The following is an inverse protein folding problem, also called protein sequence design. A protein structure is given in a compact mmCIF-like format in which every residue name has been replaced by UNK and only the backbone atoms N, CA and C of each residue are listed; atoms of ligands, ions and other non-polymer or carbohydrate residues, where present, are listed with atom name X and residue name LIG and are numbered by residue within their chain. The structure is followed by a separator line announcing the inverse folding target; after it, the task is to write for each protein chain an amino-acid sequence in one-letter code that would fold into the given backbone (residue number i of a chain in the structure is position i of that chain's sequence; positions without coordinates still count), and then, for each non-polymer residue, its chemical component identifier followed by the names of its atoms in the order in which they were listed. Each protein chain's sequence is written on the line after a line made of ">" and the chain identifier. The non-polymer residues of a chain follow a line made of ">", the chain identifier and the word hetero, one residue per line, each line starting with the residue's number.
data_IF_533347615073
#
_entry.id   IF_533347615073
#
_cell.length_a   1.000
_cell.length_b   1.000
_cell.length_c   1.000
_cell.angle_alpha   90.00
_cell.angle_beta   90.00
_cell.angle_gamma   90.00
#
_symmetry.space_group_name_H-M   'P 1'
#
loop_
_entity.id
_entity.type
_entity.pdbx_description
1 polymer ?
#
# COMPACT_ATOMS: atom_id res chain seq x y z
N UNK A 1 -8.92 -13.71 -7.10
CA UNK A 1 -8.79 -12.55 -7.88
C UNK A 1 -8.90 -12.23 -9.08
N UNK A 2 -9.78 -11.64 -9.77
CA UNK A 2 -8.99 -11.03 -11.26
C UNK A 2 -8.50 -9.77 -10.88
N UNK A 3 -7.56 -9.38 -12.29
CA UNK A 3 -7.00 -7.93 -12.38
C UNK A 3 -7.87 -6.79 -12.61
N UNK A 4 -7.69 -5.74 -12.31
CA UNK A 4 -9.14 -5.24 -12.30
C UNK A 4 -9.06 -4.71 -14.16
N UNK A 5 -10.24 -4.74 -14.98
CA UNK A 5 -10.73 -4.66 -16.36
C UNK A 5 -10.32 -3.02 -16.93
N UNK A 6 -9.82 -3.28 -18.02
CA UNK A 6 -8.78 -1.55 -18.33
C UNK A 6 -10.54 -0.10 -18.64
N UNK A 7 -11.93 -0.42 -18.83
CA UNK A 7 -12.55 0.14 -18.52
C UNK A 7 -12.37 0.77 -16.70
N UNK A 8 -12.84 -0.26 -16.47
CA UNK A 8 -13.19 0.15 -14.83
C UNK A 8 -11.35 0.45 -14.32
N UNK A 9 -10.51 0.62 -14.80
CA UNK A 9 -9.53 1.06 -14.56
C UNK A 9 -9.10 2.61 -15.10
N UNK A 10 -9.37 2.72 -15.67
CA UNK A 10 -9.49 4.33 -16.36
C UNK A 10 -10.92 4.98 -15.21
N UNK A 11 -11.65 4.96 -15.09
CA UNK A 11 -12.57 4.73 -14.37
C UNK A 11 -11.76 5.29 -13.27
N UNK A 12 -11.70 4.36 -12.51
CA UNK A 12 -10.72 4.41 -11.06
C UNK A 12 -9.66 5.98 -11.06
N UNK A 13 -8.77 5.43 -11.88
CA UNK A 13 -7.74 6.77 -12.44
C UNK A 13 -8.32 8.10 -12.29
N UNK A 14 -9.94 8.33 -13.16
CA UNK A 14 -9.88 8.98 -13.36
C UNK A 14 -11.20 9.71 -11.96
N UNK A 15 -11.20 8.57 -11.05
CA UNK A 15 -12.32 9.56 -10.33
C UNK A 15 -10.52 9.28 -8.61
N UNK A 16 -9.82 9.11 -8.69
CA UNK A 16 -8.46 9.16 -7.77
C UNK A 16 -7.87 9.92 -7.77
N UNK A 17 -7.96 10.66 -9.40
CA UNK A 17 -7.31 11.94 -9.26
C UNK A 17 -8.14 13.33 -9.25
N UNK A 18 -9.38 13.00 -9.15
CA UNK A 18 -10.06 14.17 -9.05
C UNK A 18 -10.80 14.27 -7.52
N UNK A 19 -10.53 13.45 -6.68
CA UNK A 19 -10.51 12.48 -5.10
C UNK A 19 -9.31 13.49 -4.75
N UNK A 20 -8.20 13.43 -5.28
CA UNK A 20 -6.84 14.68 -4.56
C UNK A 20 -7.03 15.75 -5.24
N UNK A 21 -7.65 16.43 -6.09
CA UNK A 21 -7.59 17.54 -6.09
C UNK A 21 -8.89 18.31 -5.42
N UNK A 22 -9.56 17.18 -5.41
CA UNK A 22 -10.96 17.79 -4.18
C UNK A 22 -10.84 17.62 -2.77
N UNK A 23 -9.85 16.65 -2.04
CA UNK A 23 -8.91 16.47 -1.03
C UNK A 23 -7.99 17.34 -0.63
N UNK A 24 -7.44 17.92 -1.60
CA UNK A 24 -6.54 19.11 -1.50
C UNK A 24 -7.12 20.15 -1.40
N UNK A 25 -8.24 20.56 -1.82
CA UNK A 25 -8.77 21.87 -1.59
C UNK A 25 -9.54 22.40 -0.60
N UNK A 26 -10.24 20.96 -0.22
CA UNK A 26 -10.86 20.75 1.45
C UNK A 26 -9.88 20.86 2.53
N UNK A 27 -8.92 20.26 2.38
CA UNK A 27 -7.77 20.62 3.29
C UNK A 27 -7.37 21.93 3.45
N UNK A 28 -7.22 22.21 2.26
CA UNK A 28 -6.74 24.03 2.27
C UNK A 28 -7.49 24.69 3.36
N UNK A 29 -9.27 24.70 2.99
CA UNK A 29 -9.74 25.02 3.60
C UNK A 29 -10.63 25.21 4.66
N UNK A 30 -9.60 23.82 5.29
CA UNK A 30 -9.86 23.89 6.71
C UNK A 30 -9.11 24.38 7.85
N UNK A 31 -7.69 23.46 6.93
CA UNK A 31 -6.64 24.45 7.60
C UNK A 31 -6.15 25.94 7.58
N UNK A 32 -6.96 26.43 6.84
CA UNK A 32 -7.25 27.83 6.66
C UNK A 32 -8.40 28.66 7.50
N UNK A 33 -9.71 27.81 7.81
CA UNK A 33 -10.45 28.07 8.55
C UNK A 33 -9.53 28.36 9.93
N UNK A 34 -8.81 27.00 10.61
CA UNK A 34 -8.19 27.53 11.88
C UNK A 34 -6.95 28.04 11.79
N UNK A 35 -6.93 28.82 10.68
CA UNK A 35 -5.20 29.93 10.42
C UNK A 35 -4.44 29.06 10.63
N UNK A 36 -4.03 27.75 10.03
CA UNK A 36 -2.64 27.36 10.33
C UNK A 36 -1.91 27.54 10.41
N UNK A 37 -1.36 28.22 8.68
CA UNK A 37 -0.32 28.90 8.33
C UNK A 37 -0.01 30.16 8.93
N UNK A 38 -0.77 30.79 10.15
CA UNK A 38 -0.89 31.77 10.55
C UNK A 38 0.32 32.30 12.00
N UNK A 39 0.90 33.68 12.39
CA UNK A 39 1.69 33.26 12.87
C UNK A 39 1.05 33.80 14.48
N UNK A 40 -0.40 33.48 14.87
CA UNK A 40 -1.59 33.80 15.95
C UNK A 40 -2.56 32.86 15.45
N UNK A 41 -2.93 32.30 16.60
CA UNK A 41 -4.73 31.82 16.52
C UNK A 41 -5.14 32.98 16.37
N UNK A 42 -6.84 32.83 15.25
CA UNK A 42 -7.58 34.13 15.36
C UNK A 42 -8.28 34.03 16.95
N UNK A 43 -8.91 35.18 17.23
CA UNK A 43 -9.30 35.23 18.55
C UNK A 43 -10.82 34.55 18.55
N UNK A 44 -11.40 34.33 17.41
CA UNK A 44 -12.87 33.40 17.50
C UNK A 44 -12.52 31.90 17.42
N UNK A 45 -11.53 31.82 17.38
CA UNK A 45 -11.21 30.20 17.60
C UNK A 45 -11.63 29.60 18.79
N UNK A 46 -12.21 28.30 19.27
CA UNK A 46 -13.03 27.86 20.61
C UNK A 46 -11.15 27.19 20.94
N UNK A 47 -11.38 27.06 22.37
CA UNK A 47 -9.95 26.55 22.94
C UNK A 47 -9.86 25.32 22.36
N UNK A 48 -10.66 24.28 21.82
CA UNK A 48 -10.75 23.08 21.18
C UNK A 48 -9.92 23.09 20.05
N UNK A 49 -10.65 24.04 19.02
CA UNK A 49 -9.66 24.49 17.85
C UNK A 49 -8.10 24.65 17.84
N UNK A 50 -7.83 25.49 18.77
CA UNK A 50 -6.78 26.06 19.60
C UNK A 50 -6.23 24.97 19.63
N UNK A 51 -5.96 24.23 20.39
CA UNK A 51 -5.32 22.69 20.59
C UNK A 51 -5.46 22.41 19.30
N UNK A 52 -6.41 21.52 18.22
CA UNK A 52 -6.18 21.21 17.47
C UNK A 52 -5.29 21.70 16.21
N UNK A 53 -5.26 23.07 15.78
CA UNK A 53 -4.48 24.00 14.94
C UNK A 53 -3.08 23.80 15.63
N UNK A 54 -2.55 23.94 17.35
CA UNK A 54 -0.90 23.70 17.57
C UNK A 54 -0.51 22.30 17.36
N UNK A 55 -1.48 21.19 17.82
CA UNK A 55 -1.37 19.39 17.62
C UNK A 55 -1.21 19.63 15.66
N UNK A 56 -1.75 19.93 14.99
CA UNK A 56 -1.62 20.58 13.34
C UNK A 56 -0.02 21.12 12.80
N UNK A 57 -0.08 22.16 13.39
CA UNK A 57 0.90 22.89 13.23
C UNK A 57 2.30 21.75 13.59
N UNK A 58 2.41 21.94 14.56
CA UNK A 58 3.29 20.49 15.07
C UNK A 58 3.76 19.58 13.83
N UNK A 59 2.80 19.12 13.34
CA UNK A 59 2.55 17.80 12.70
C UNK A 59 3.10 18.50 11.59
N UNK A 60 2.27 19.42 10.67
CA UNK A 60 3.45 20.18 9.50
C UNK A 60 4.86 19.83 9.55
N UNK A 61 5.21 20.96 10.25
CA UNK A 61 6.75 20.93 10.86
C UNK A 61 7.23 19.36 11.45
N UNK A 62 6.71 18.10 11.80
CA UNK A 62 7.67 17.32 11.59
C UNK A 62 7.41 16.49 9.90
N UNK A 63 6.08 16.70 8.51
CA UNK A 63 6.44 16.47 8.01
C UNK A 63 7.64 17.25 7.06
N UNK A 64 7.98 18.30 7.75
CA UNK A 64 9.34 19.05 6.74
C UNK A 64 8.18 20.43 6.08
N UNK A 65 7.03 21.18 6.82
CA UNK A 65 6.74 22.23 6.46
C UNK A 65 7.41 23.53 7.01
N UNK A 66 7.61 23.66 6.03
CA UNK A 66 8.88 25.14 6.72
C UNK A 66 8.20 26.38 7.39
N UNK A 67 9.23 27.29 8.02
CA UNK A 67 8.74 28.52 8.41
C UNK A 67 9.40 29.16 7.50
N UNK A 68 8.46 30.22 6.70
CA UNK A 68 9.05 31.47 5.71
C UNK A 68 9.63 32.54 5.98
N UNK A 69 11.13 32.43 6.52
CA UNK A 69 11.53 33.52 6.96
C UNK A 69 11.11 34.24 8.42
N UNK A 70 9.97 33.50 8.90
CA UNK A 70 9.12 34.02 10.53
C UNK A 70 8.42 33.18 10.55
N UNK A 71 7.70 33.90 11.37
CA UNK A 71 6.01 32.45 12.13
C UNK A 71 5.13 32.17 11.30
N UNK A 72 4.94 32.41 10.19
CA UNK A 72 3.88 32.05 8.71
C UNK A 72 4.68 30.67 8.10
N UNK A 73 3.91 29.77 8.44
CA UNK A 73 4.43 28.06 8.14
C UNK A 73 3.75 28.22 6.82
N UNK A 74 4.39 26.93 5.87
CA UNK A 74 3.94 26.30 4.85
C UNK A 74 2.89 25.13 5.25
N UNK A 75 2.04 25.04 4.37
CA UNK A 75 0.75 23.76 4.96
C UNK A 75 1.13 23.34 3.48
N UNK A 76 1.90 22.74 2.94
CA UNK A 76 1.92 21.69 1.76
C UNK A 76 2.08 20.30 2.23
N UNK A 77 2.71 20.14 2.84
CA UNK A 77 3.40 19.05 3.46
C UNK A 77 1.92 18.21 3.80
N UNK A 78 1.57 19.24 4.93
CA UNK A 78 0.33 18.60 5.74
C UNK A 78 -1.44 18.75 5.07
N UNK A 79 -1.31 19.62 3.77
CA UNK A 79 -2.39 19.38 2.96
C UNK A 79 -2.56 18.06 2.15
N UNK A 80 -0.67 17.94 1.90
CA UNK A 80 -1.10 16.64 1.44
C UNK A 80 -1.24 15.21 1.89
N UNK A 81 -1.47 15.30 3.51
CA UNK A 81 -1.61 14.35 4.19
C UNK A 81 -2.97 14.41 4.61
N UNK A 82 -3.26 15.35 4.71
CA UNK A 82 -4.59 15.52 5.14
C UNK A 82 -5.58 14.94 3.75
N UNK A 83 -5.35 15.57 2.74
CA UNK A 83 -5.84 15.08 1.63
C UNK A 83 -5.89 13.53 1.52
N UNK A 84 -4.51 12.71 1.38
CA UNK A 84 -4.40 11.70 1.20
C UNK A 84 -5.09 10.96 2.54
N UNK A 85 -5.25 10.71 3.67
CA UNK A 85 -5.49 10.44 4.79
C UNK A 85 -7.17 10.10 4.86
N UNK A 86 -7.66 11.16 4.53
CA UNK A 86 -9.08 11.76 4.27
C UNK A 86 -9.32 10.57 2.95
N UNK A 87 -8.89 10.73 1.62
CA UNK A 87 -9.79 9.69 0.82
C UNK A 87 -9.35 8.34 1.04
N UNK A 88 -8.09 8.24 1.19
CA UNK A 88 -7.80 6.74 1.52
C UNK A 88 -8.35 5.63 2.30
N UNK A 89 -8.60 6.59 3.40
CA UNK A 89 -9.84 6.04 5.02
C UNK A 89 -10.69 5.63 4.47
N UNK A 90 -11.44 6.32 3.57
CA UNK A 90 -12.68 5.87 3.35
C UNK A 90 -12.90 4.75 2.15
N UNK A 91 -11.95 5.08 0.72
CA UNK A 91 -11.76 4.11 0.11
C UNK A 91 -11.54 2.92 0.89
N UNK A 92 -10.23 2.66 1.40
CA UNK A 92 -9.81 1.47 2.01
C UNK A 92 -11.09 1.10 3.12
N UNK A 93 -12.17 1.42 3.74
CA UNK A 93 -13.21 0.79 4.68
C UNK A 93 -14.20 0.08 3.10
N UNK A 94 -14.54 0.90 2.25
CA UNK A 94 -15.07 0.46 1.29
C UNK A 94 -14.33 -1.22 0.82
N UNK A 95 -12.86 -0.67 0.48
CA UNK A 95 -12.18 -2.56 0.13
C UNK A 95 -12.51 -3.31 0.69
N UNK A 96 -12.67 -2.98 2.29
CA UNK A 96 -12.85 -4.06 3.27
C UNK A 96 -13.95 -4.36 3.39
N UNK A 97 -15.06 -3.58 3.40
CA UNK A 97 -16.41 -3.43 3.61
C UNK A 97 -16.96 -5.05 2.17
N UNK A 98 -16.28 -4.51 0.86
CA UNK A 98 -17.09 -5.23 0.03
C UNK A 98 -15.87 -6.63 -0.12
N UNK A 99 -15.00 -6.92 0.50
CA UNK A 99 -14.38 -7.87 -0.03
C UNK A 99 -15.20 -9.28 1.56
N UNK A 100 -15.90 -8.58 2.69
CA UNK A 100 -16.05 -8.95 4.07
C UNK A 100 -15.25 -9.13 4.77
N UNK A 101 -14.15 -8.13 4.86
CA UNK A 101 -13.38 -7.84 5.75
C UNK A 101 -12.89 -6.55 6.35
N UNK A 102 -14.70 -6.05 6.58
CA UNK A 102 -14.68 -5.05 7.73
C UNK A 102 -15.23 -5.78 8.76
N UNK A 103 -14.86 -5.34 9.67
CA UNK A 103 -15.19 -6.19 11.11
C UNK A 103 -15.78 -5.40 11.94
N UNK A 104 -17.17 -5.58 12.73
CA UNK A 104 -17.48 -5.23 13.68
C UNK A 104 -16.77 -5.57 15.29
N UNK A 105 -16.07 -4.25 15.80
CA UNK A 105 -15.34 -4.38 16.68
C UNK A 105 -15.53 -5.24 18.21
N UNK A 106 -16.48 -6.20 17.84
CA UNK A 106 -16.49 -7.59 19.17
C UNK A 106 -15.01 -8.35 19.11
N UNK A 107 -14.79 -8.28 20.32
CA UNK A 107 -13.09 -9.06 20.31
C UNK A 107 -13.42 -10.64 20.43
N UNK A 108 -15.10 -10.77 20.84
CA UNK A 108 -15.14 -12.33 21.22
C UNK A 108 -16.14 -12.97 19.81
N UNK A 109 -16.93 -12.05 19.11
CA UNK A 109 -17.54 -12.84 18.06
C UNK A 109 -17.07 -11.36 16.90
N UNK A 110 -15.37 -11.39 16.28
CA UNK A 110 -15.58 -10.92 14.78
C UNK A 110 -16.93 -10.76 13.78
N UNK A 111 -17.91 -10.24 13.82
CA UNK A 111 -18.61 -10.23 12.43
C UNK A 111 -18.25 -9.51 11.60
N UNK A 112 -18.26 -9.55 9.90
CA UNK A 112 -18.08 -8.78 8.70
C UNK A 112 -19.36 -7.97 8.84
N UNK A 113 -19.25 -6.66 8.64
CA UNK A 113 -20.06 -5.67 8.35
C UNK A 113 -19.75 -4.52 7.10
N UNK A 114 -21.27 -4.40 6.39
CA UNK A 114 -21.49 -3.65 5.16
C UNK A 114 -21.39 -2.06 5.65
N UNK A 115 -20.91 -1.29 4.60
CA UNK A 115 -21.29 0.16 4.87
C UNK A 115 -22.83 0.64 4.94
N UNK A 116 -23.91 -0.04 4.70
CA UNK A 116 -25.00 0.17 5.11
C UNK A 116 -25.25 -0.31 6.77
N UNK A 117 -24.61 -1.03 7.06
CA UNK A 117 -25.17 -1.39 8.28
C UNK A 117 -24.38 -0.21 9.37
N UNK A 118 -23.25 0.12 8.98
CA UNK A 118 -21.91 1.40 9.33
C UNK A 118 -23.52 2.40 9.36
N UNK A 119 -23.73 3.01 8.58
CA UNK A 119 -24.89 3.74 8.45
C UNK A 119 -26.10 3.85 9.28
N UNK A 120 -26.92 2.92 9.17
CA UNK A 120 -27.64 2.20 10.76
C UNK A 120 -26.89 2.43 11.82
N UNK A 121 -26.02 2.50 12.28
CA UNK A 121 -25.38 2.17 13.52
C UNK A 121 -24.77 3.98 13.78
N UNK A 122 -24.22 4.40 12.74
CA UNK A 122 -23.67 5.39 12.71
C UNK A 122 -24.02 6.16 14.18
N UNK A 123 -25.22 6.92 14.12
CA UNK A 123 -25.61 7.89 14.98
C UNK A 123 -25.63 7.27 16.55
N UNK A 124 -25.80 5.91 16.68
CA UNK A 124 -25.91 5.13 17.87
C UNK A 124 -24.29 5.10 18.51
N UNK A 125 -23.12 4.51 17.59
CA UNK A 125 -22.06 4.68 17.60
C UNK A 125 -21.33 6.25 17.94
N UNK A 126 -21.78 7.04 17.75
CA UNK A 126 -21.41 8.91 17.62
C UNK A 126 -20.65 9.03 16.63
N UNK A 127 -20.50 8.77 15.91
CA UNK A 127 -19.96 8.35 14.45
C UNK A 127 -20.64 9.90 13.90
N UNK A 128 -20.29 10.38 12.99
CA UNK A 128 -21.26 11.99 12.29
C UNK A 128 -22.29 11.08 10.69
N UNK A 129 -21.69 10.15 10.35
CA UNK A 129 -22.23 9.02 9.42
C UNK A 129 -21.11 7.60 8.96
N UNK A 130 -22.21 7.11 7.74
CA UNK A 130 -21.56 5.47 8.08
C UNK A 130 -20.29 5.35 7.66
N UNK A 131 -20.03 6.80 6.77
CA UNK A 131 -18.04 6.75 6.12
C UNK A 131 -17.31 6.65 7.29
N UNK A 132 -17.63 7.45 8.29
CA UNK A 132 -16.57 7.60 9.67
C UNK A 132 -16.77 6.88 10.25
N UNK A 133 -17.92 6.26 10.47
CA UNK A 133 -17.97 4.34 11.49
C UNK A 133 -17.00 3.54 10.76
N UNK A 134 -17.39 3.44 9.20
CA UNK A 134 -16.43 2.64 8.80
C UNK A 134 -15.18 2.29 8.92
N UNK A 135 -14.72 3.86 8.63
CA UNK A 135 -13.23 4.03 8.93
C UNK A 135 -12.79 3.85 10.24
N UNK A 136 -13.70 4.52 10.91
CA UNK A 136 -13.03 3.99 12.27
C UNK A 136 -12.68 2.64 12.65
N UNK A 137 -13.93 1.47 12.12
CA UNK A 137 -13.21 0.09 12.06
C UNK A 137 -12.11 -0.05 11.62
N UNK A 138 -11.91 0.21 10.30
CA UNK A 138 -11.22 -0.18 9.58
C UNK A 138 -9.73 0.01 9.74
N UNK A 139 -9.40 1.44 10.55
CA UNK A 139 -8.07 2.22 11.55
C UNK A 139 -8.08 1.11 12.92
N UNK A 140 -9.14 0.76 13.36
CA UNK A 140 -8.89 -0.13 14.50
C UNK A 140 -7.92 -1.70 14.04
N UNK A 141 -8.71 -2.24 13.08
CA UNK A 141 -8.11 -3.55 12.09
C UNK A 141 -6.43 -3.17 11.50
N UNK A 142 -6.50 -2.18 11.42
CA UNK A 142 -4.97 -1.55 10.35
C UNK A 142 -4.07 -0.53 10.97
N UNK A 143 -4.00 -0.36 12.78
CA UNK A 143 -3.22 0.67 12.90
C UNK A 143 -1.84 1.01 12.63
N UNK A 144 -1.36 0.22 11.80
CA UNK A 144 -0.04 0.85 11.35
C UNK A 144 -0.37 1.64 9.88
N UNK A 145 -1.20 1.39 9.47
CA UNK A 145 -1.90 2.15 8.28
C UNK A 145 -2.72 3.49 8.39
N UNK A 146 -3.52 3.30 9.53
CA UNK A 146 -4.27 4.21 9.89
C UNK A 146 -4.14 4.56 11.16
N UNK A 147 -3.33 5.62 11.47
CA UNK A 147 -2.91 6.03 12.82
C UNK A 147 -4.16 6.89 13.61
N UNK A 148 -4.90 6.78 13.88
CA UNK A 148 -5.99 7.19 14.88
C UNK A 148 -5.89 8.25 15.85
N UNK A 149 -4.84 8.29 16.21
CA UNK A 149 -4.34 9.85 17.11
C UNK A 149 -4.02 10.46 16.21
N UNK A 150 -3.67 10.47 15.19
CA UNK A 150 -3.24 11.42 14.01
C UNK A 150 -4.37 13.33 14.51
N UNK A 151 -3.27 14.18 14.23
CA UNK A 151 -4.24 15.27 14.29
C UNK A 151 -5.22 15.62 13.20
N UNK A 152 -4.72 14.98 11.89
CA UNK A 152 -5.56 14.89 10.29
C UNK A 152 -6.91 14.53 10.45
N UNK A 153 -7.33 13.33 11.02
CA UNK A 153 -8.73 12.23 11.73
C UNK A 153 -9.42 13.76 12.54
N UNK A 154 -8.79 14.43 13.51
CA UNK A 154 -10.08 15.26 14.10
C UNK A 154 -10.03 16.55 13.31
N UNK A 155 -10.05 16.92 11.88
CA UNK A 155 -9.96 17.89 10.90
C UNK A 155 -11.18 17.35 10.12
N UNK A 156 -12.08 18.14 10.37
CA UNK A 156 -13.53 17.96 8.96
C UNK A 156 -13.05 18.71 8.22
N UNK A 157 -13.40 18.02 6.85
CA UNK A 157 -13.38 18.96 5.88
C UNK A 157 -14.81 19.81 5.35
N UNK A 158 -14.67 20.92 4.73
CA UNK A 158 -16.01 21.16 4.67
C UNK A 158 -16.93 20.61 4.04
N UNK A 159 -18.37 20.55 4.61
CA UNK A 159 -19.25 19.46 3.62
C UNK A 159 -19.42 19.19 2.17
N UNK A 160 -19.07 20.31 1.34
CA UNK A 160 -19.13 19.86 0.14
C UNK A 160 -17.94 19.06 -0.62
N UNK A 161 -17.19 19.16 0.13
CA UNK A 161 -15.53 18.55 -0.47
C UNK A 161 -15.96 17.13 0.11
N UNK A 162 -16.03 17.09 1.11
CA UNK A 162 -16.41 15.05 1.68
C UNK A 162 -17.69 14.75 1.04
N UNK A 163 -18.91 15.29 1.20
CA UNK A 163 -19.90 15.11 0.34
C UNK A 163 -19.11 14.32 -1.34
N UNK A 164 -18.81 15.55 -1.78
CA UNK A 164 -17.70 15.17 -3.33
C UNK A 164 -16.79 13.60 -3.39
N UNK A 165 -16.14 13.77 -2.23
CA UNK A 165 -15.18 12.41 -2.08
C UNK A 165 -16.03 11.11 -1.85
N UNK A 166 -16.78 11.40 -1.01
CA UNK A 166 -18.22 9.89 -0.46
C UNK A 166 -18.79 9.62 -2.39
N UNK A 167 -19.42 10.66 -2.96
CA UNK A 167 -20.10 10.52 -4.23
C UNK A 167 -18.84 10.04 -5.34
N UNK A 168 -17.65 10.12 -5.01
CA UNK A 168 -16.07 9.18 -5.79
C UNK A 168 -16.67 7.99 -5.71
N UNK A 169 -16.34 7.83 -4.55
CA UNK A 169 -15.56 6.44 -4.17
C UNK A 169 -17.39 5.71 -4.12
N UNK A 170 -18.43 6.30 -3.74
CA UNK A 170 -19.66 5.72 -3.86
C UNK A 170 -20.06 5.37 -5.59
N UNK A 171 -19.14 5.93 -6.24
CA UNK A 171 -19.29 5.86 -7.56
C UNK A 171 -18.93 4.83 -7.97
N UNK A 172 -17.47 4.37 -7.68
CA UNK A 172 -17.20 3.53 -8.51
C UNK A 172 -17.84 1.63 -8.33
N UNK A 173 -17.77 0.76 -9.28
CA UNK A 173 -18.55 -0.28 -9.04
C UNK A 173 -17.58 -1.47 -8.17
N UNK A 174 -18.45 -2.23 -7.79
CA UNK A 174 -18.34 -3.09 -6.82
C UNK A 174 -17.19 -3.93 -7.06
N UNK A 175 -17.03 -4.29 -8.16
CA UNK A 175 -15.97 -4.64 -9.61
C UNK A 175 -14.91 -4.05 -8.96
N UNK A 176 -14.57 -3.03 -8.86
CA UNK A 176 -13.07 -2.39 -8.34
C UNK A 176 -12.80 -2.54 -6.81
N UNK A 177 -13.37 -2.58 -6.21
CA UNK A 177 -13.02 -2.93 -4.87
C UNK A 177 -12.87 -4.75 -4.43
N UNK A 178 -12.92 -5.81 -5.57
CA UNK A 178 -13.23 -7.05 -5.49
C UNK A 178 -11.49 -7.38 -6.53
N UNK A 179 -11.44 -6.55 -7.19
CA UNK A 179 -9.79 -6.67 -8.17
C UNK A 179 -8.47 -6.52 -7.31
N UNK A 180 -7.09 -7.69 -7.63
CA UNK A 180 -6.45 -8.16 -7.33
C UNK A 180 -5.58 -6.86 -7.36
N UNK A 181 -5.55 -6.62 -7.84
CA UNK A 181 -4.35 -5.07 -8.42
C UNK A 181 -4.86 -3.70 -8.36
N UNK A 182 -6.26 -3.11 -8.30
CA UNK A 182 -7.41 -2.03 -7.94
C UNK A 182 -6.55 -1.41 -6.46
N UNK A 183 -5.82 -1.70 -5.43
CA UNK A 183 -5.38 -0.91 -4.24
C UNK A 183 -4.16 -0.48 -4.95
N UNK A 184 -3.45 -1.32 -5.72
CA UNK A 184 -2.08 -0.75 -6.32
C UNK A 184 -2.35 0.29 -7.62
N UNK A 185 -3.14 0.14 -7.96
CA UNK A 185 -3.93 1.56 -8.84
C UNK A 185 -3.57 2.57 -8.49
N UNK A 186 -5.05 2.47 -7.21
CA UNK A 186 -4.97 3.65 -6.32
C UNK A 186 -3.77 4.66 -6.14
N UNK A 187 -3.23 3.75 -5.48
CA UNK A 187 -1.58 4.60 -4.95
C UNK A 187 -0.91 5.20 -5.68
N UNK A 188 -0.65 4.22 -7.29
CA UNK A 188 0.05 4.93 -8.44
C UNK A 188 -0.91 6.53 -9.00
N UNK A 189 -2.06 6.07 -9.38
CA UNK A 189 -2.49 6.88 -9.83
C UNK A 189 -3.07 8.58 -8.59
N UNK A 190 -3.22 8.45 -7.32
CA UNK A 190 -2.67 9.32 -6.79
C UNK A 190 -1.40 9.48 -6.72
N UNK A 191 -0.56 9.19 -7.02
CA UNK A 191 0.80 9.98 -7.18
C UNK A 191 1.18 10.69 -8.70
N UNK A 192 -0.15 10.44 -9.37
CA UNK A 192 -0.03 10.76 -11.04
C UNK A 192 0.27 12.36 -11.20
N UNK A 193 -0.79 13.11 -10.78
CA UNK A 193 -0.42 14.80 -10.78
C UNK A 193 0.41 15.49 -10.09
N UNK A 194 1.47 14.69 -8.90
CA UNK A 194 2.43 15.45 -8.28
C UNK A 194 3.55 14.68 -8.96
N UNK A 195 3.74 13.73 -9.70
CA UNK A 195 4.82 13.10 -10.82
C UNK A 195 4.91 13.83 -12.19
N UNK A 196 3.69 14.47 -12.23
CA UNK A 196 3.59 15.22 -14.11
C UNK A 196 4.26 16.84 -13.29
N UNK A 197 3.59 17.07 -12.50
CA UNK A 197 4.01 18.36 -11.51
C UNK A 197 5.32 18.72 -11.16
N UNK A 198 6.35 17.60 -10.70
CA UNK A 198 7.95 17.36 -10.34
C UNK A 198 8.13 17.29 -12.15
N UNK A 199 7.82 16.69 -13.18
CA UNK A 199 8.94 16.27 -14.37
C UNK A 199 8.58 17.60 -15.13
N UNK A 200 7.31 18.42 -15.02
CA UNK A 200 7.25 20.04 -15.90
C UNK A 200 7.74 20.66 -15.15
N UNK A 201 8.09 20.70 -13.79
CA UNK A 201 9.35 21.64 -12.62
C UNK A 201 10.44 22.02 -13.40
N UNK A 202 10.92 21.28 -13.64
CA UNK A 202 12.16 20.79 -14.46
C UNK A 202 13.21 20.61 -13.05
N UNK A 203 12.63 20.57 -11.67
CA UNK A 203 13.87 20.63 -10.30
C UNK A 203 14.22 19.86 -10.15
N UNK A 204 15.60 19.83 -9.62
CA UNK A 204 16.77 18.22 -9.31
C UNK A 204 15.64 17.51 -8.35
N UNK A 205 15.31 16.72 -8.77
CA UNK A 205 14.56 15.17 -7.76
C UNK A 205 15.62 15.13 -6.30
N UNK A 206 15.02 15.71 -5.78
CA UNK A 206 15.08 15.70 -3.93
C UNK A 206 14.57 14.80 -3.47
N UNK A 207 14.94 14.73 -1.80
CA UNK A 207 14.26 13.65 -1.13
C UNK A 207 11.99 14.07 -0.78
N UNK A 208 12.56 15.03 -0.98
CA UNK A 208 10.80 15.14 -1.34
C UNK A 208 9.79 14.93 -2.89
N UNK A 209 10.84 14.85 -3.87
CA UNK A 209 10.23 14.44 -4.86
C UNK A 209 10.34 12.82 -5.07
N UNK A 210 10.90 12.55 -4.62
CA UNK A 210 11.75 10.92 -5.03
C UNK A 210 10.53 10.14 -4.77
N UNK A 211 9.64 10.35 -3.64
CA UNK A 211 8.41 9.01 -3.69
C UNK A 211 7.58 8.86 -4.67
N UNK A 212 7.35 10.34 -5.31
CA UNK A 212 6.59 10.51 -6.26
C UNK A 212 6.57 9.86 -7.93
N UNK A 213 8.35 10.20 -7.82
CA UNK A 213 8.84 9.72 -8.85
C UNK A 213 9.69 7.96 -9.22
N UNK A 214 10.02 8.21 -8.26
CA UNK A 214 10.31 5.96 -8.08
C UNK A 214 9.16 5.44 -7.39
N UNK A 215 8.10 5.44 -6.94
CA UNK A 215 7.13 4.45 -6.23
C UNK A 215 6.62 4.02 -7.77
N UNK A 216 5.94 2.84 -8.07
CA UNK A 216 6.29 2.21 -9.28
C UNK A 216 5.06 0.92 -8.69
N UNK A 217 4.13 1.09 -9.02
CA UNK A 217 3.64 -0.48 -9.09
C UNK A 217 4.29 -1.62 -9.48
N UNK A 218 4.57 -2.70 -8.54
CA UNK A 218 5.00 -3.90 -9.06
C UNK A 218 3.72 -4.70 -9.51
N UNK A 219 3.92 -5.38 -10.96
CA UNK A 219 2.71 -6.01 -11.33
C UNK A 219 2.44 -7.41 -10.61
N UNK A 220 1.71 -8.35 -10.55
CA UNK A 220 1.72 -9.64 -10.13
C UNK A 220 2.81 -10.32 -10.59
N UNK A 221 2.73 -10.43 -12.06
CA UNK A 221 3.49 -11.30 -12.81
C UNK A 221 5.24 -11.09 -12.17
N UNK A 222 5.61 -9.59 -12.23
CA UNK A 222 6.41 -9.35 -11.53
C UNK A 222 7.03 -9.92 -10.42
N UNK A 223 6.21 -10.20 -9.22
CA UNK A 223 6.17 -10.33 -7.64
C UNK A 223 6.46 -12.36 -7.95
N UNK A 224 5.62 -12.79 -9.23
CA UNK A 224 5.80 -14.30 -8.88
C UNK A 224 7.16 -14.45 -9.52
N UNK A 225 7.96 -14.22 -10.86
CA UNK A 225 8.97 -14.18 -11.36
C UNK A 225 9.73 -13.91 -10.19
N UNK A 226 9.99 -12.53 -9.44
CA UNK A 226 10.75 -12.59 -8.24
C UNK A 226 10.58 -14.10 -7.21
N UNK A 227 9.67 -14.09 -6.82
CA UNK A 227 9.34 -15.06 -5.61
C UNK A 227 9.96 -17.00 -6.60
N UNK A 228 9.85 -16.68 -7.61
CA UNK A 228 10.22 -18.61 -8.80
C UNK A 228 11.63 -18.23 -8.60
N UNK A 229 12.00 -17.12 -8.89
CA UNK A 229 13.30 -17.24 -9.03
C UNK A 229 14.45 -17.34 -8.26
N UNK A 230 14.11 -16.77 -6.78
CA UNK A 230 14.56 -16.62 -5.70
C UNK A 230 14.27 -17.88 -4.76
N UNK A 231 12.88 -18.12 -3.98
CA UNK A 231 12.75 -19.33 -3.71
C UNK A 231 12.20 -20.51 -3.95
N UNK A 232 11.57 -20.32 -5.00
CA UNK A 232 11.46 -20.99 -6.27
C UNK A 232 12.97 -21.36 -6.60
N UNK A 233 13.97 -21.23 -7.01
CA UNK A 233 15.40 -21.39 -7.19
C UNK A 233 16.01 -22.30 -6.23
N UNK A 234 15.64 -22.08 -5.09
CA UNK A 234 16.37 -22.46 -3.73
C UNK A 234 15.82 -23.64 -3.58
N UNK A 235 14.54 -24.08 -3.78
CA UNK A 235 13.75 -25.06 -3.38
C UNK A 235 14.36 -26.11 -4.74
N UNK A 236 13.82 -25.62 -6.29
CA UNK A 236 14.23 -26.64 -7.01
C UNK A 236 15.47 -27.21 -6.91
N UNK A 237 16.84 -26.52 -6.44
CA UNK A 237 18.04 -26.95 -6.43
C UNK A 237 18.37 -28.26 -5.18
N UNK A 238 17.15 -27.89 -4.39
CA UNK A 238 17.12 -29.23 -3.54
C UNK A 238 16.06 -30.55 -3.82
N UNK A 239 14.99 -30.07 -4.76
CA UNK A 239 14.04 -31.04 -5.36
C UNK A 239 14.41 -31.56 -6.34
N UNK A 240 14.78 -31.21 -7.01
CA UNK A 240 15.49 -31.75 -8.56
C UNK A 240 16.65 -32.65 -7.80
N UNK A 241 16.64 -33.73 -8.84
CA UNK A 241 18.27 -34.42 -8.89
C UNK A 241 18.83 -34.56 -9.49
N UNK A 242 20.50 -34.78 -9.93
CA UNK A 242 21.67 -34.29 -10.55
C UNK A 242 20.59 -34.91 -12.09
N UNK A 243 19.92 -36.21 -12.00
CA UNK A 243 19.41 -36.94 -13.21
C UNK A 243 18.93 -36.11 -14.13
N UNK A 244 17.52 -35.48 -13.09
CA UNK A 244 16.62 -34.04 -13.79
C UNK A 244 17.27 -33.45 -14.18
N UNK A 245 18.63 -32.56 -13.87
CA UNK A 245 19.09 -31.46 -14.54
C UNK A 245 20.07 -32.23 -15.50
N UNK A 246 20.52 -33.40 -15.63
CA UNK A 246 20.98 -33.43 -16.64
C UNK A 246 20.70 -34.05 -18.06
N UNK A 247 18.94 -34.58 -17.47
CA UNK A 247 18.47 -35.15 -18.91
C UNK A 247 16.98 -34.57 -19.30
N UNK A 248 16.44 -33.69 -18.52
CA UNK A 248 15.50 -32.54 -18.46
C UNK A 248 15.81 -32.15 -20.24
N UNK A 249 14.60 -31.89 -20.99
CA UNK A 249 14.52 -31.58 -22.36
C UNK A 249 14.28 -30.11 -22.18
N UNK A 250 13.40 -29.64 -21.51
CA UNK A 250 13.39 -28.32 -21.82
C UNK A 250 12.88 -27.32 -19.60
N UNK A 251 13.13 -26.39 -19.81
CA UNK A 251 12.35 -25.92 -18.58
C UNK A 251 11.08 -25.84 -18.10
N UNK A 252 10.23 -26.72 -18.89
CA UNK A 252 9.33 -26.96 -18.22
C UNK A 252 9.31 -28.23 -17.93
N UNK A 253 9.86 -29.27 -18.30
CA UNK A 253 9.65 -30.63 -17.42
C UNK A 253 10.12 -30.12 -16.40
N UNK A 254 11.23 -29.24 -16.07
CA UNK A 254 11.95 -28.90 -14.48
C UNK A 254 10.86 -28.07 -13.91
N UNK A 255 10.47 -27.08 -14.40
CA UNK A 255 9.04 -26.90 -13.46
C UNK A 255 8.56 -27.89 -13.01
N UNK A 256 7.74 -28.43 -13.93
CA UNK A 256 6.54 -29.53 -13.34
C UNK A 256 7.35 -30.67 -12.46
N UNK A 257 8.72 -30.88 -12.33
CA UNK A 257 9.06 -31.71 -11.43
C UNK A 257 9.35 -30.99 -10.27
N UNK A 258 10.15 -30.00 -10.12
CA UNK A 258 10.12 -28.88 -8.80
C UNK A 258 8.47 -28.58 -8.49
N UNK A 259 7.34 -28.56 -8.87
CA UNK A 259 6.34 -27.93 -8.78
C UNK A 259 5.59 -28.62 -7.34
N UNK A 260 5.18 -27.89 -7.02
CA UNK A 260 3.87 -28.60 -5.51
C UNK A 260 2.45 -28.27 -5.43
N UNK A 261 2.12 -28.68 -5.20
CA UNK A 261 0.13 -28.24 -4.98
C UNK A 261 0.11 -26.95 -4.50
N UNK A 262 -0.24 -25.77 -5.36
CA UNK A 262 -0.33 -24.31 -5.69
C UNK A 262 0.45 -23.68 -5.33
N UNK A 263 1.97 -24.41 -6.05
CA UNK A 263 2.98 -23.46 -6.41
C UNK A 263 3.92 -23.83 -7.78
N UNK A 264 3.05 -23.56 -8.68
CA UNK A 264 3.42 -24.10 -9.91
C UNK A 264 4.96 -23.60 -10.31
N UNK A 265 5.48 -22.50 -10.18
CA UNK A 265 7.21 -21.81 -10.43
C UNK A 265 7.21 -21.70 -11.93
N UNK A 266 5.72 -21.18 -12.34
CA UNK A 266 5.51 -20.42 -13.67
C UNK A 266 6.56 -19.75 -14.25
N UNK A 267 7.46 -19.08 -13.85
CA UNK A 267 8.40 -18.14 -13.84
C UNK A 267 9.70 -18.68 -13.59
N UNK A 268 10.12 -19.49 -13.21
CA UNK A 268 11.29 -20.34 -12.65
C UNK A 268 12.15 -20.31 -13.97
N UNK A 269 13.18 -20.10 -13.78
CA UNK A 269 14.21 -20.08 -15.30
C UNK A 269 15.09 -21.04 -14.73
N UNK A 270 16.04 -21.98 -15.80
CA UNK A 270 17.03 -22.69 -15.51
C UNK A 270 17.65 -21.93 -17.29
N UNK A 271 18.88 -22.08 -17.19
CA UNK A 271 19.69 -21.93 -17.89
C UNK A 271 20.49 -23.52 -17.98
N UNK A 272 21.63 -23.76 -19.20
CA UNK A 272 22.21 -24.46 -19.22
C UNK A 272 23.94 -24.25 -19.12
N UNK A 273 24.88 -24.52 -18.77
CA UNK A 273 26.09 -24.60 -17.91
C UNK A 273 27.18 -25.41 -17.82
N UNK A 274 28.55 -25.55 -18.59
CA UNK A 274 28.99 -26.38 -18.41
C UNK A 274 29.22 -27.03 -17.21
N UNK A 275 29.15 -28.51 -17.03
CA UNK A 275 29.25 -28.93 -16.13
C UNK A 275 30.33 -29.00 -15.52
N UNK A 276 30.35 -28.68 -13.89
CA UNK A 276 32.01 -28.11 -13.10
C UNK A 276 32.20 -29.55 -12.72
N UNK A 277 31.78 -30.50 -12.95
CA UNK A 277 32.75 -31.92 -12.63
C UNK A 277 33.20 -32.53 -14.09
N UNK A 278 32.88 -31.72 -15.58
CA UNK A 278 33.30 -32.20 -16.31
C UNK A 278 34.52 -32.04 -16.62
N UNK A 279 35.47 -33.29 -16.96
CA UNK A 279 37.03 -33.22 -17.90
C UNK A 279 36.25 -32.83 -18.99
N UNK A 280 37.53 -32.04 -20.26
CA UNK A 280 37.03 -31.36 -21.13
C UNK A 280 36.02 -32.37 -22.41
N UNK A 281 34.79 -32.12 -22.95
CA UNK A 281 33.85 -33.08 -23.93
C UNK A 281 33.11 -33.44 -22.97
N UNK A 282 32.51 -32.92 -21.57
CA UNK A 282 31.09 -33.64 -21.33
C UNK A 282 29.93 -32.62 -21.25
N UNK A 283 28.97 -32.80 -21.44
CA UNK A 283 27.75 -31.73 -21.88
C UNK A 283 27.36 -30.24 -20.65
N UNK A 284 26.44 -30.06 -21.29
CA UNK A 284 25.83 -28.63 -20.67
C UNK A 284 24.80 -29.60 -19.72
N UNK A 285 24.51 -29.03 -18.25
CA UNK A 285 23.61 -29.44 -17.87
C UNK A 285 22.72 -28.25 -16.93
N UNK A 286 21.59 -28.46 -16.90
CA UNK A 286 20.63 -27.37 -16.23
C UNK A 286 21.34 -26.64 -14.94
N UNK A 287 21.13 -25.58 -14.66
CA UNK A 287 20.73 -25.07 -13.30
C UNK A 287 20.43 -23.57 -12.84
N UNK A 288 19.44 -23.39 -12.16
CA UNK A 288 18.29 -22.16 -11.80
C UNK A 288 19.20 -21.33 -12.49
N UNK A 289 18.72 -19.82 -12.90
CA UNK A 289 19.32 -18.83 -13.97
C UNK A 289 20.00 -18.10 -12.58
N UNK A 290 19.24 -18.06 -11.60
CA UNK A 290 19.64 -17.07 -10.40
C UNK A 290 21.13 -17.89 -9.56
N UNK A 291 21.33 -19.30 -10.20
CA UNK A 291 21.85 -19.53 -9.59
C UNK A 291 21.89 -20.52 -8.28
N UNK A 292 23.05 -20.76 -7.48
CA UNK A 292 22.78 -22.15 -6.77
C UNK A 292 24.25 -21.48 -6.10
N UNK A 293 23.73 -21.00 -4.35
CA UNK A 293 24.48 -20.20 -3.43
C UNK A 293 25.12 -21.36 -2.12
N UNK A 294 26.08 -21.87 -2.58
CA UNK A 294 26.90 -22.44 -1.01
C UNK A 294 26.33 -21.52 0.76
N UNK A 295 25.97 -20.33 0.39
CA UNK A 295 25.21 -19.46 1.56
C UNK A 295 23.56 -19.61 1.81
N UNK A 296 23.48 -20.95 0.79
CA UNK A 296 21.87 -20.47 1.25
C UNK A 296 21.40 -21.76 2.50
N UNK A 297 20.56 -21.39 3.16
CA UNK A 297 19.60 -21.83 4.36
C UNK A 297 19.81 -23.47 3.55
N UNK A 298 19.84 -24.32 4.54
CA UNK A 298 19.78 -25.98 4.45
C UNK A 298 18.70 -26.37 4.24
N UNK A 299 17.91 -25.79 5.94
CA UNK A 299 16.70 -26.01 5.82
C UNK A 299 16.03 -25.07 6.09
N UNK A 300 14.38 -24.83 5.62
CA UNK A 300 13.61 -23.70 5.86
C UNK A 300 13.41 -22.83 6.51
N UNK A 301 13.67 -23.40 7.49
CA UNK A 301 13.73 -22.84 9.27
C UNK A 301 14.57 -21.67 9.28
N UNK A 302 15.34 -21.71 8.53
CA UNK A 302 17.09 -21.05 8.79
C UNK A 302 16.63 -20.09 7.34
N UNK A 303 15.57 -20.25 6.35
CA UNK A 303 15.79 -18.83 5.49
C UNK A 303 15.18 -17.95 6.12
N UNK A 304 15.61 -16.95 5.33
CA UNK A 304 15.30 -15.25 6.05
C UNK A 304 15.11 -14.45 4.90
N UNK A 305 13.97 -13.92 4.44
CA UNK A 305 13.51 -13.28 3.32
C UNK A 305 13.52 -12.14 4.03
N UNK A 306 13.97 -10.67 3.11
CA UNK A 306 13.51 -9.42 3.03
C UNK A 306 12.50 -9.04 2.42
N UNK A 307 11.34 -8.93 3.03
CA UNK A 307 9.98 -8.25 2.03
C UNK A 307 10.32 -7.14 1.35
N UNK A 308 10.73 -7.70 -0.12
CA UNK A 308 10.86 -6.63 -1.03
C UNK A 308 9.59 -5.77 -1.27
N UNK A 309 8.49 -5.66 -0.78
CA UNK A 309 7.34 -4.86 -1.06
C UNK A 309 7.40 -3.65 0.20
N UNK A 310 8.49 -3.73 1.25
CA UNK A 310 8.89 -2.75 1.91
C UNK A 310 9.42 -1.20 1.24
N UNK A 311 8.18 -0.79 0.91
CA UNK A 311 8.85 0.89 0.47
C UNK A 311 9.69 1.58 1.59
N UNK A 312 10.64 2.42 1.23
CA UNK A 312 11.67 3.27 2.26
C UNK A 312 11.12 3.28 3.35
N UNK A 313 9.50 3.32 3.90
CA UNK A 313 9.46 3.61 5.45
C UNK A 313 8.71 2.42 5.74
N UNK A 314 8.67 1.02 5.92
CA UNK A 314 8.36 0.18 6.34
C UNK A 314 9.78 -0.67 6.72
N UNK A 315 10.38 -1.09 7.65
CA UNK A 315 11.35 -2.03 7.72
C UNK A 315 10.72 -2.47 8.76
N UNK A 316 10.00 -3.69 9.02
CA UNK A 316 9.87 -4.72 10.84
C UNK A 316 11.02 -5.13 10.78
N UNK A 317 11.40 -4.81 11.59
CA UNK A 317 12.10 -5.54 12.58
C UNK A 317 12.00 -6.77 13.05
N UNK A 318 11.36 -8.08 12.52
CA UNK A 318 11.05 -9.22 12.60
C UNK A 318 11.97 -9.65 14.03
N UNK A 319 11.24 -9.32 15.20
CA UNK A 319 11.66 -10.17 16.61
C UNK A 319 10.56 -10.96 16.81
N UNK A 320 11.38 -12.54 16.87
CA UNK A 320 10.60 -13.84 16.86
C UNK A 320 9.93 -13.81 18.28
N UNK A 321 8.97 -13.29 18.62
CA UNK A 321 7.93 -13.57 19.91
C UNK A 321 6.85 -14.68 19.76
N UNK A 322 7.26 -16.22 20.02
CA UNK A 322 6.48 -17.17 19.57
C UNK A 322 4.90 -17.38 20.18
N UNK A 323 4.08 -16.69 20.06
CA UNK A 323 2.90 -16.61 20.12
C UNK A 323 1.18 -15.72 19.37
N UNK A 324 0.71 -16.59 18.90
CA UNK A 324 -0.30 -15.89 18.06
C UNK A 324 -0.08 -16.05 16.60
N UNK A 325 -0.59 -17.57 16.00
CA UNK A 325 -1.33 -17.99 14.92
C UNK A 325 -1.76 -19.32 15.29
N UNK A 326 -2.58 -19.56 15.73
CA UNK A 326 -3.52 -20.93 15.13
C UNK A 326 -4.41 -19.80 14.64
N UNK A 327 -4.23 -19.97 13.19
CA UNK A 327 -6.07 -20.25 12.58
C UNK A 327 -5.70 -21.16 11.64
#
# INVERSE_FOLDING_TARGET
>A
MQPLDKILRNQLERAVKNARDTAEKGAHAALGQLGVADPAAAAHLSDTDRELRRRLRAHGRQLGDSLNGGKVQSMDRLVEEVAYEHWHRMLFARFLAENNLLMYPDPDDPVAITLEECEDLAADEGAANGWELAARYAAQMLPQIFRLDSPVFQLNLPPEHQQALEQLVSGLPQETFIASDSLGWVYQFWQANNKERINKSEVKIGARELPAVTQLFTEPYMVSFLLDNSLGAWWAARKLTEDDLKNAQSEEELRQKAAIPGVPLDYLRFVKVPSPHAGEGEGEVWTPASGTFDAWPENLADLKTLDPCCGKRYIPSFNPTPHMLQW
#
